data_IF_021620405947
#
_entry.id   IF_021620405947
#
_cell.length_a   1.000
_cell.length_b   1.000
_cell.length_c   1.000
_cell.angle_alpha   90.00
_cell.angle_beta   90.00
_cell.angle_gamma   90.00
#
_symmetry.space_group_name_H-M   'P 1'
#
loop_
_entity.id
_entity.type
_entity.pdbx_description
1 polymer ?
#
# COMPACT_ATOMS: atom_id res chain seq x y z
N UNK A 1 1.25 -3.21 -26.90
CA UNK A 1 0.22 -4.28 -27.67
C UNK A 1 -0.31 -5.01 -26.38
N UNK A 2 -0.86 -5.10 -26.24
CA UNK A 2 -2.56 -5.34 -25.26
C UNK A 2 -2.22 -7.11 -24.93
N UNK A 3 -1.38 -7.46 -24.15
CA UNK A 3 -0.91 -9.19 -24.22
C UNK A 3 -2.17 -10.19 -23.93
N UNK A 4 -2.16 -11.43 -23.85
CA UNK A 4 -3.34 -12.06 -23.59
C UNK A 4 -3.99 -11.46 -21.86
N UNK A 5 -5.28 -12.02 -22.00
CA UNK A 5 -5.93 -11.06 -20.72
C UNK A 5 -5.39 -12.29 -19.50
N UNK A 6 -4.92 -12.16 -18.14
CA UNK A 6 -4.97 -12.97 -17.45
C UNK A 6 -6.27 -12.91 -16.50
N UNK A 7 -7.44 -12.77 -17.19
CA UNK A 7 -9.09 -13.24 -16.69
C UNK A 7 -9.71 -13.90 -17.70
N UNK A 8 -8.99 -14.51 -18.53
CA UNK A 8 -9.60 -15.48 -20.02
C UNK A 8 -10.66 -14.20 -20.78
N UNK A 9 -10.72 -13.26 -20.47
CA UNK A 9 -11.44 -12.40 -21.44
C UNK A 9 -10.47 -11.82 -22.78
N UNK A 10 -11.60 -11.78 -23.91
CA UNK A 10 -10.76 -10.97 -25.42
C UNK A 10 -10.73 -9.43 -25.26
N UNK A 11 -9.10 -9.13 -25.20
CA UNK A 11 -9.02 -7.55 -24.78
C UNK A 11 -10.02 -6.73 -25.82
N UNK A 12 -9.99 -7.16 -27.22
CA UNK A 12 -11.30 -6.48 -28.05
C UNK A 12 -12.33 -6.32 -27.83
N UNK A 13 -13.18 -6.99 -27.03
CA UNK A 13 -14.27 -6.69 -26.65
C UNK A 13 -14.77 -6.79 -25.31
N UNK A 14 -13.66 -7.00 -24.26
CA UNK A 14 -13.57 -6.76 -23.01
C UNK A 14 -13.90 -5.19 -22.24
N UNK A 15 -15.21 -5.19 -21.67
CA UNK A 15 -15.76 -4.15 -21.35
C UNK A 15 -15.03 -3.39 -20.05
N UNK A 16 -14.00 -3.77 -19.58
CA UNK A 16 -13.11 -3.34 -18.69
C UNK A 16 -11.89 -2.45 -19.73
N UNK A 17 -11.61 -2.68 -20.79
CA UNK A 17 -11.35 -2.12 -21.62
C UNK A 17 -11.47 -0.25 -22.25
N UNK A 18 -12.83 0.04 -21.64
CA UNK A 18 -13.09 1.05 -21.75
C UNK A 18 -13.06 2.35 -20.40
N UNK A 19 -12.37 3.15 -20.92
CA UNK A 19 -11.91 4.19 -19.70
C UNK A 19 -13.58 4.26 -18.44
N UNK A 20 -14.38 4.28 -18.99
CA UNK A 20 -15.59 4.20 -17.79
C UNK A 20 -15.91 3.03 -16.80
N UNK A 21 -15.66 2.06 -17.30
CA UNK A 21 -15.30 0.64 -16.52
C UNK A 21 -14.03 0.01 -15.75
N UNK A 22 -13.13 0.54 -16.64
CA UNK A 22 -11.68 0.04 -16.39
C UNK A 22 -11.59 -0.07 -14.82
N UNK A 23 -11.88 0.96 -14.11
CA UNK A 23 -11.79 0.43 -12.69
C UNK A 23 -12.17 -0.74 -11.54
N UNK A 24 -13.23 -1.74 -12.37
CA UNK A 24 -14.07 -2.90 -12.15
C UNK A 24 -13.20 -4.35 -12.77
N UNK A 25 -12.41 -3.84 -13.49
CA UNK A 25 -11.02 -5.04 -13.79
C UNK A 25 -10.68 -5.55 -12.52
N UNK A 26 -10.50 -6.86 -12.79
CA UNK A 26 -10.20 -8.00 -11.64
C UNK A 26 -8.59 -7.51 -11.36
N UNK A 27 -7.98 -7.42 -12.66
CA UNK A 27 -6.38 -6.27 -12.38
C UNK A 27 -6.05 -4.97 -12.09
N UNK A 28 -7.25 -4.05 -12.21
CA UNK A 28 -7.50 -3.12 -11.26
C UNK A 28 -7.68 -2.37 -9.57
N UNK A 29 -6.74 -2.10 -9.34
CA UNK A 29 -5.87 -2.13 -7.46
C UNK A 29 -6.16 -0.88 -7.71
N UNK A 30 -6.94 -0.53 -6.54
CA UNK A 30 -6.88 0.87 -5.35
C UNK A 30 -5.38 1.41 -5.25
N UNK A 31 -4.75 2.74 -5.93
CA UNK A 31 -3.90 3.07 -5.72
C UNK A 31 -3.70 3.32 -4.08
N UNK A 32 -4.61 3.35 -3.28
CA UNK A 32 -4.73 3.73 -1.84
C UNK A 32 -4.10 2.08 -1.06
N UNK A 33 -4.44 0.71 -1.74
CA UNK A 33 -4.18 -0.30 -1.22
C UNK A 33 -2.49 -0.45 -1.49
N UNK A 34 -2.13 0.02 -2.20
CA UNK A 34 -0.74 -0.12 -3.15
C UNK A 34 0.03 0.85 -1.97
N UNK A 35 0.01 2.20 -1.68
CA UNK A 35 0.19 3.50 -0.47
C UNK A 35 0.24 2.58 0.71
N UNK A 36 -0.76 2.26 1.12
CA UNK A 36 -0.94 1.64 2.24
C UNK A 36 0.07 0.41 2.68
N UNK A 37 0.26 -0.58 1.48
CA UNK A 37 1.29 -1.36 1.85
C UNK A 37 2.64 -0.82 1.63
N UNK A 38 3.16 0.01 0.93
CA UNK A 38 4.15 0.36 1.23
C UNK A 38 4.94 1.85 2.68
N UNK A 39 3.72 2.23 2.82
CA UNK A 39 3.86 3.17 3.98
C UNK A 39 4.02 1.87 5.28
N UNK A 40 3.27 0.97 5.25
CA UNK A 40 3.10 0.07 6.88
C UNK A 40 4.65 -0.65 6.69
N UNK A 41 4.98 -0.65 5.14
CA UNK A 41 6.35 -1.61 4.93
C UNK A 41 7.44 -0.73 5.53
N UNK A 42 7.54 0.87 5.43
CA UNK A 42 8.67 1.58 5.81
C UNK A 42 8.56 1.42 7.64
N UNK A 43 7.23 1.17 7.85
CA UNK A 43 7.14 1.67 9.17
C UNK A 43 7.88 0.23 9.99
N UNK A 44 7.24 -0.81 9.35
CA UNK A 44 7.59 -2.21 9.62
C UNK A 44 9.66 -2.55 9.70
N UNK A 45 9.64 -1.60 9.13
CA UNK A 45 11.68 -1.53 8.87
C UNK A 45 12.29 -0.57 9.54
N UNK A 46 11.27 -0.04 10.24
CA UNK A 46 11.71 0.98 11.65
C UNK A 46 12.16 2.67 11.19
N UNK A 47 11.77 2.54 10.15
CA UNK A 47 11.54 4.42 9.35
C UNK A 47 11.00 5.16 10.32
N UNK A 48 11.01 6.05 11.22
CA UNK A 48 10.46 6.74 12.05
C UNK A 48 8.95 6.87 11.54
N UNK A 49 8.31 7.81 12.09
CA UNK A 49 6.83 8.42 11.39
C UNK A 49 6.98 9.49 10.75
N UNK A 50 7.94 10.53 11.38
CA UNK A 50 7.94 11.83 10.78
C UNK A 50 8.42 11.53 9.56
N UNK A 51 9.67 11.15 9.12
CA UNK A 51 10.68 10.76 7.93
C UNK A 51 9.50 9.87 6.63
N UNK A 52 8.49 8.78 7.25
CA UNK A 52 7.22 8.34 6.30
C UNK A 52 6.51 9.49 5.97
N UNK A 53 5.96 10.43 6.89
CA UNK A 53 5.59 11.12 6.76
C UNK A 53 5.83 12.68 5.76
N UNK A 54 6.35 12.99 5.99
CA UNK A 54 7.11 13.97 5.40
C UNK A 54 7.54 13.63 3.65
N UNK A 55 8.09 12.31 3.43
CA UNK A 55 8.19 11.61 2.30
C UNK A 55 7.10 11.43 1.53
N UNK A 56 5.69 11.05 2.19
CA UNK A 56 4.87 10.73 1.55
C UNK A 56 3.53 11.82 1.74
N UNK A 57 3.60 12.98 2.09
CA UNK A 57 3.02 14.43 2.34
C UNK A 57 1.84 13.97 2.98
N UNK A 58 1.61 12.72 4.32
CA UNK A 58 0.90 12.88 5.36
C UNK A 58 1.32 13.17 6.55
N UNK A 59 0.17 14.01 7.69
CA UNK A 59 0.35 14.01 8.49
C UNK A 59 0.59 12.38 9.43
N UNK A 60 1.22 12.89 11.02
CA UNK A 60 1.27 11.24 11.73
C UNK A 60 -0.42 10.59 11.76
N UNK A 61 -1.26 11.50 12.23
CA UNK A 61 -2.21 11.37 12.87
C UNK A 61 -3.36 10.49 11.17
N UNK A 62 -2.98 10.84 10.48
CA UNK A 62 -3.26 10.33 8.99
C UNK A 62 -2.55 8.91 8.81
N UNK A 63 -1.41 8.87 8.93
CA UNK A 63 -0.69 8.18 8.80
C UNK A 63 -1.03 6.43 9.84
N UNK A 64 -1.32 7.38 11.14
CA UNK A 64 -1.38 6.45 12.37
C UNK A 64 -2.91 5.41 11.69
N UNK A 65 -3.72 6.36 11.48
CA UNK A 65 -5.19 6.12 11.45
C UNK A 65 -5.36 5.00 10.01
N UNK A 66 -5.08 5.87 8.98
CA UNK A 66 -5.46 5.10 7.71
C UNK A 66 -4.49 3.88 6.82
N UNK A 67 -3.07 3.98 7.45
CA UNK A 67 -1.65 3.62 6.45
C UNK A 67 -1.32 2.64 7.21
N UNK A 68 -1.04 2.49 8.75
CA UNK A 68 -0.44 1.86 9.62
C UNK A 68 -1.29 0.49 10.01
N UNK A 69 -0.19 -0.56 9.64
CA UNK A 69 -1.07 -1.78 9.46
C UNK A 69 -0.49 -2.85 10.60
N UNK A 70 0.68 -1.80 11.40
CA UNK A 70 1.62 -2.38 12.43
C UNK A 70 0.28 -2.86 13.65
N UNK A 71 0.63 -3.89 14.55
CA UNK A 71 0.05 -4.38 15.48
C UNK A 71 0.58 -3.48 16.52
N UNK A 72 -0.10 -3.64 17.83
CA UNK A 72 0.77 -3.53 18.78
C UNK A 72 2.12 -4.09 19.37
N UNK A 73 1.77 -4.93 19.23
CA UNK A 73 2.63 -6.47 18.77
C UNK A 73 4.08 -5.98 18.69
N UNK A 74 3.82 -5.91 17.29
CA UNK A 74 4.85 -5.42 15.80
C UNK A 74 5.37 -4.08 16.31
N UNK A 75 5.17 -3.26 16.70
CA UNK A 75 5.26 -1.81 17.53
C UNK A 75 6.13 -1.74 18.47
N UNK A 76 5.71 -3.01 19.76
CA UNK A 76 6.48 -3.08 20.69
C UNK A 76 7.47 -3.82 20.74
N UNK A 77 7.43 -5.28 19.46
CA UNK A 77 9.23 -5.71 19.10
C UNK A 77 9.88 -4.71 18.59
N UNK A 78 9.40 -3.93 17.59
CA UNK A 78 10.56 -3.27 16.92
C UNK A 78 10.83 -2.01 17.84
N UNK A 79 10.44 -1.63 19.09
CA UNK A 79 10.93 -0.65 19.91
C UNK A 79 11.85 -1.79 20.54
N UNK A 80 11.53 -2.66 21.46
CA UNK A 80 12.86 -3.83 21.90
C UNK A 80 14.01 -3.91 21.06
N UNK A 81 13.53 -4.06 19.37
CA UNK A 81 14.90 -4.31 18.78
C UNK A 81 15.58 -3.22 18.58
N UNK A 82 15.27 -2.29 18.78
CA UNK A 82 15.83 -0.81 18.44
C UNK A 82 16.60 -0.60 19.51
N UNK A 83 16.10 -1.00 21.21
CA UNK A 83 16.91 -0.76 22.24
C UNK A 83 17.64 -1.73 22.53
N UNK A 84 17.74 -3.20 22.26
CA UNK A 84 18.61 -3.99 22.10
C UNK A 84 19.74 -3.76 21.35
N UNK A 85 20.12 -3.22 20.23
CA UNK A 85 20.92 -2.46 19.20
C UNK A 85 21.80 -1.11 19.88
N UNK A 86 21.18 -0.69 21.16
CA UNK A 86 22.02 0.41 21.54
C UNK A 86 23.20 0.04 22.63
#
# INVERSE_FOLDING_TARGET
>A
MVGECPHDEDPKTCDYMKVRNASECPSSHSPHGIRRGALTRMLRQGTPEEVVGDRSNVSRDVLEQHYDRRTERERMELRRDLLEDL
#
